data_IF_188109047641
#
_entry.id   IF_188109047641
#
_cell.length_a   1.000
_cell.length_b   1.000
_cell.length_c   1.000
_cell.angle_alpha   90.00
_cell.angle_beta   90.00
_cell.angle_gamma   90.00
#
_symmetry.space_group_name_H-M   'P 1'
#
loop_
_entity.id
_entity.type
_entity.pdbx_description
1 polymer ?
#
# COMPACT_ATOMS: atom_id res chain seq x y z
N UNK A 1 -5.12 4.27 -15.58
CA UNK A 1 -3.90 3.25 -15.53
C UNK A 1 -3.47 4.75 -14.81
N UNK A 2 -2.94 5.64 -15.57
CA UNK A 2 -2.45 7.15 -14.86
C UNK A 2 -2.67 8.00 -14.09
N UNK A 3 -4.17 8.07 -13.96
CA UNK A 3 -4.61 8.98 -12.71
C UNK A 3 -3.95 8.22 -11.68
N UNK A 4 -3.79 6.95 -11.28
CA UNK A 4 -3.23 6.28 -10.15
C UNK A 4 -1.69 6.33 -10.29
N UNK A 5 -0.91 5.89 -11.34
CA UNK A 5 0.25 6.32 -11.26
C UNK A 5 0.94 7.64 -10.69
N UNK A 6 -0.15 8.90 -11.42
CA UNK A 6 0.23 10.28 -10.73
C UNK A 6 -0.63 10.65 -9.37
N UNK A 7 -1.37 10.13 -8.74
CA UNK A 7 -1.25 9.64 -7.42
C UNK A 7 -0.21 8.87 -6.59
N UNK A 8 0.41 8.00 -6.99
CA UNK A 8 1.52 7.27 -6.17
C UNK A 8 2.94 8.23 -6.50
N UNK A 9 3.08 8.69 -7.24
CA UNK A 9 4.14 9.45 -8.35
C UNK A 9 5.11 10.07 -6.94
N UNK A 10 6.43 9.97 -6.84
CA UNK A 10 6.95 11.29 -5.93
C UNK A 10 7.03 12.74 -6.25
N UNK A 11 7.13 13.72 -5.29
CA UNK A 11 7.25 15.34 -5.39
C UNK A 11 5.94 15.35 -5.20
N UNK A 12 4.88 15.21 -4.93
CA UNK A 12 3.37 15.51 -4.45
C UNK A 12 3.65 16.74 -3.79
N UNK A 13 4.57 16.54 -2.64
CA UNK A 13 4.22 17.68 -1.37
C UNK A 13 5.77 17.32 -1.00
N UNK A 14 5.68 18.81 0.20
CA UNK A 14 7.10 18.99 0.92
C UNK A 14 7.40 17.73 1.65
N UNK A 15 6.73 16.88 2.44
CA UNK A 15 6.03 15.93 2.98
C UNK A 15 7.01 14.23 2.36
N UNK A 16 6.98 14.75 0.96
CA UNK A 16 7.58 13.31 0.84
C UNK A 16 8.82 13.00 -0.21
N UNK A 17 9.64 12.67 -0.88
CA UNK A 17 10.81 12.43 -1.82
C UNK A 17 10.48 13.77 -2.93
N UNK A 18 11.40 14.36 -3.01
CA UNK A 18 11.38 15.25 -4.03
C UNK A 18 12.16 14.43 -5.34
N UNK A 19 11.87 13.76 -5.79
CA UNK A 19 12.40 12.93 -7.35
C UNK A 19 11.07 13.42 -8.09
N UNK A 20 11.62 13.06 -9.14
CA UNK A 20 10.59 13.56 -10.31
C UNK A 20 10.39 12.66 -11.30
N UNK A 21 9.57 11.53 -10.94
CA UNK A 21 9.57 10.70 -11.74
C UNK A 21 7.94 10.77 -12.43
N UNK A 22 7.92 10.89 -13.90
CA UNK A 22 6.88 10.95 -14.46
C UNK A 22 5.59 9.67 -14.22
N UNK A 23 6.50 8.77 -14.68
CA UNK A 23 5.34 7.67 -13.76
C UNK A 23 4.62 7.33 -15.35
N UNK A 24 4.96 7.32 -16.58
CA UNK A 24 4.18 7.43 -17.73
C UNK A 24 4.13 5.50 -18.39
N UNK A 25 3.60 5.40 -18.00
CA UNK A 25 2.81 4.33 -18.37
C UNK A 25 3.00 3.98 -20.07
N UNK A 26 3.36 2.67 -20.63
CA UNK A 26 2.99 2.42 -21.97
C UNK A 26 2.61 0.80 -21.76
N UNK A 27 1.66 1.11 -22.43
CA UNK A 27 0.72 -0.28 -23.03
C UNK A 27 1.68 -1.38 -24.11
N UNK A 28 2.44 -2.45 -23.72
CA UNK A 28 3.06 -2.86 -24.91
C UNK A 28 2.35 -3.96 -25.67
N UNK A 29 0.75 -4.50 -24.80
CA UNK A 29 0.13 -5.84 -25.20
C UNK A 29 -0.76 -6.24 -24.67
N UNK A 30 -1.65 -7.30 -25.22
CA UNK A 30 -3.13 -7.42 -24.22
C UNK A 30 -4.48 -6.31 -24.66
N UNK A 31 -3.96 -5.22 -25.57
CA UNK A 31 -5.01 -4.41 -25.70
C UNK A 31 -5.40 -4.14 -26.79
N UNK A 32 -6.57 -3.84 -27.84
CA UNK A 32 -6.91 -3.46 -29.00
C UNK A 32 -7.13 -2.84 -29.10
N UNK A 33 -7.46 -1.41 -29.84
CA UNK A 33 -8.17 -0.41 -30.00
C UNK A 33 -8.82 -0.09 -31.82
N UNK A 34 -10.06 0.19 -32.01
CA UNK A 34 -10.40 0.60 -33.29
C UNK A 34 -11.22 1.06 -33.45
N UNK A 35 -11.62 1.49 -34.97
CA UNK A 35 -13.17 2.40 -35.25
C UNK A 35 -14.47 0.90 -34.44
N UNK A 36 -14.34 0.13 -33.96
CA UNK A 36 -14.98 -0.50 -33.50
C UNK A 36 -15.51 -0.56 -32.54
N UNK A 37 -14.42 -0.48 -31.41
CA UNK A 37 -13.93 -0.60 -29.99
C UNK A 37 -14.82 0.38 -29.23
N UNK A 38 -14.95 1.75 -29.60
CA UNK A 38 -15.02 2.93 -28.83
C UNK A 38 -14.43 3.16 -27.95
N UNK A 39 -13.10 2.58 -27.87
CA UNK A 39 -12.01 2.88 -27.20
C UNK A 39 -11.10 1.56 -26.68
N UNK A 40 -10.11 1.65 -25.92
CA UNK A 40 -9.36 0.41 -25.73
C UNK A 40 -10.29 -0.96 -25.16
N UNK A 41 -9.84 -1.97 -25.57
CA UNK A 41 -9.95 -3.10 -25.06
C UNK A 41 -9.26 -4.02 -24.79
N UNK A 42 -9.79 -5.05 -23.86
CA UNK A 42 -8.89 -6.25 -23.73
C UNK A 42 -8.78 -7.32 -24.24
N UNK A 43 -7.85 -7.76 -24.74
CA UNK A 43 -7.78 -9.37 -26.14
C UNK A 43 -8.33 -10.49 -25.09
N UNK A 44 -8.09 -10.64 -24.06
CA UNK A 44 -8.30 -11.94 -22.96
C UNK A 44 -6.87 -12.51 -22.85
N UNK A 45 -5.96 -11.95 -23.79
CA UNK A 45 -4.12 -12.39 -23.46
C UNK A 45 -3.24 -11.26 -22.58
N UNK A 46 -2.13 -11.68 -22.29
CA UNK A 46 -1.27 -11.37 -21.19
C UNK A 46 -1.15 -9.48 -21.59
N UNK A 47 -1.32 -8.48 -20.90
CA UNK A 47 -1.09 -7.10 -20.88
C UNK A 47 0.07 -6.95 -19.55
N UNK A 48 1.15 -6.51 -21.18
CA UNK A 48 2.31 -6.06 -20.73
C UNK A 48 2.43 -4.31 -20.33
N UNK A 49 3.23 -4.29 -19.12
CA UNK A 49 2.96 -2.67 -19.50
C UNK A 49 4.38 -2.37 -19.25
N UNK A 50 5.09 -0.76 -19.61
CA UNK A 50 6.24 -0.38 -19.19
C UNK A 50 6.63 0.97 -18.88
N UNK A 51 7.41 1.24 -17.77
CA UNK A 51 7.58 2.24 -16.78
C UNK A 51 8.60 2.72 -16.95
N UNK A 52 9.06 3.50 -17.91
CA UNK A 52 10.72 3.89 -17.82
C UNK A 52 11.14 4.39 -16.11
N UNK A 53 12.47 4.58 -15.80
CA UNK A 53 13.02 5.37 -14.84
C UNK A 53 14.09 6.29 -15.63
N UNK A 54 13.37 7.73 -15.23
CA UNK A 54 14.04 9.06 -16.15
C UNK A 54 15.47 9.79 -14.90
N UNK A 55 14.84 9.79 -13.81
CA UNK A 55 15.90 10.31 -12.67
C UNK A 55 16.60 9.47 -11.93
N UNK A 56 17.26 8.56 -12.58
CA UNK A 56 18.23 7.34 -11.70
C UNK A 56 19.84 8.53 -11.65
N UNK A 57 19.80 8.89 -10.67
CA UNK A 57 21.24 9.57 -9.91
C UNK A 57 22.01 8.17 -9.38
N UNK A 58 22.72 7.40 -10.36
CA UNK A 58 23.65 6.25 -9.55
C UNK A 58 24.28 6.87 -8.89
N UNK A 59 25.29 8.19 -9.32
CA UNK A 59 26.57 8.35 -8.52
C UNK A 59 26.08 8.51 -7.15
N UNK A 60 25.44 8.84 -6.54
CA UNK A 60 24.93 9.08 -5.35
C UNK A 60 24.68 7.67 -4.38
N UNK A 61 25.07 6.86 -4.93
CA UNK A 61 25.12 5.35 -4.04
C UNK A 61 26.15 4.83 -3.93
N UNK A 62 27.89 5.32 -4.14
CA UNK A 62 28.82 4.89 -4.47
C UNK A 62 29.52 4.52 -3.11
N UNK A 63 29.13 5.59 -2.22
CA UNK A 63 29.54 5.36 -0.97
C UNK A 63 29.11 4.53 -0.12
N UNK A 64 27.92 3.69 -0.51
CA UNK A 64 27.04 2.72 -0.11
C UNK A 64 27.36 1.49 -0.65
N UNK A 65 28.13 1.19 -1.48
CA UNK A 65 28.48 0.32 -2.56
C UNK A 65 28.88 -0.98 -1.78
N UNK A 66 29.87 -0.93 -0.41
CA UNK A 66 30.47 -1.98 0.26
C UNK A 66 29.63 -2.18 2.08
N UNK A 67 28.80 -0.82 1.69
CA UNK A 67 28.32 -1.07 3.35
C UNK A 67 26.75 -1.20 3.26
N UNK A 68 26.27 -2.54 4.48
CA UNK A 68 25.22 -2.50 4.54
C UNK A 68 24.20 -1.39 5.06
N UNK A 69 23.15 -0.93 4.66
CA UNK A 69 22.21 -0.15 5.10
C UNK A 69 21.46 -0.56 6.82
N UNK A 70 21.43 -0.59 7.40
CA UNK A 70 20.46 -0.98 8.55
C UNK A 70 19.15 -0.52 8.16
N UNK A 71 17.93 -1.65 8.38
CA UNK A 71 17.10 -1.25 7.89
C UNK A 71 16.43 -2.04 6.49
N UNK A 72 17.51 -1.77 5.74
CA UNK A 72 17.61 -2.04 4.28
C UNK A 72 17.44 -4.16 3.89
N UNK A 73 17.37 -3.81 2.71
CA UNK A 73 17.28 -5.40 1.95
C UNK A 73 18.87 -5.92 1.80
N UNK A 74 19.76 -5.16 1.87
CA UNK A 74 21.17 -4.87 1.63
C UNK A 74 22.13 -6.55 2.18
N UNK A 75 21.66 -6.80 3.16
CA UNK A 75 22.72 -7.91 3.92
C UNK A 75 21.50 -9.29 3.57
N UNK A 76 20.94 -9.40 3.79
CA UNK A 76 19.81 -10.20 3.25
C UNK A 76 19.79 -10.84 1.82
N UNK A 77 20.47 -9.87 1.27
CA UNK A 77 19.96 -9.90 -0.53
C UNK A 77 21.30 -10.37 -0.97
N UNK A 78 22.26 -10.12 -0.14
CA UNK A 78 23.88 -10.09 -0.12
C UNK A 78 23.91 -12.06 -0.13
N UNK A 79 23.44 -11.83 1.47
CA UNK A 79 23.41 -13.56 1.95
C UNK A 79 22.32 -14.53 0.93
N UNK A 80 21.76 -14.14 0.67
CA UNK A 80 20.80 -15.09 -0.05
C UNK A 80 21.64 -15.37 -1.52
N UNK A 81 21.95 -14.21 -2.50
CA UNK A 81 21.91 -14.18 -3.56
C UNK A 81 23.75 -13.72 -4.13
N UNK A 82 24.66 -13.89 -3.09
CA UNK A 82 25.87 -13.52 -3.26
C UNK A 82 26.05 -12.30 -4.10
N UNK A 83 25.28 -11.20 -4.64
CA UNK A 83 25.28 -10.27 -5.08
C UNK A 83 24.02 -9.22 -4.88
N UNK A 84 23.90 -8.27 -4.61
CA UNK A 84 23.69 -6.94 -4.28
C UNK A 84 23.86 -5.85 -4.80
N UNK A 85 22.69 -5.45 -5.71
CA UNK A 85 22.48 -4.19 -6.58
C UNK A 85 22.49 -3.54 -5.24
N UNK A 86 23.93 -2.60 -5.01
CA UNK A 86 23.72 -1.40 -3.97
C UNK A 86 23.02 -0.09 -4.76
N UNK A 87 22.46 -0.30 -6.22
CA UNK A 87 21.70 1.43 -6.53
C UNK A 87 20.36 1.44 -5.86
N UNK A 88 19.83 2.21 -5.47
CA UNK A 88 18.47 2.57 -5.07
C UNK A 88 17.35 2.57 -6.11
N UNK A 89 17.55 1.68 -7.16
CA UNK A 89 16.52 1.45 -7.89
C UNK A 89 16.36 -0.30 -9.14
N UNK A 90 17.42 -0.95 -7.91
CA UNK A 90 17.44 -2.46 -8.12
C UNK A 90 16.05 -2.83 -7.71
N UNK A 91 15.56 -4.41 -7.49
CA UNK A 91 14.70 -5.25 -6.77
C UNK A 91 13.97 -4.96 -5.97
N UNK A 92 14.78 -4.69 -4.69
CA UNK A 92 14.46 -4.34 -3.22
C UNK A 92 13.95 -2.50 -3.09
N UNK A 93 13.88 -1.65 -4.39
CA UNK A 93 13.21 -0.56 -4.23
C UNK A 93 12.11 -0.60 -4.66
N UNK A 94 11.17 0.28 -3.89
CA UNK A 94 9.81 0.76 -3.61
C UNK A 94 9.65 1.70 -5.53
N UNK A 95 10.71 1.42 -5.91
CA UNK A 95 10.10 1.80 -7.69
C UNK A 95 9.45 0.97 -8.01
N UNK A 96 9.62 -0.60 -7.63
CA UNK A 96 8.14 -1.34 -8.32
C UNK A 96 6.87 -1.38 -7.80
N UNK A 97 6.74 -0.37 -6.65
CA UNK A 97 5.15 -0.35 -6.72
C UNK A 97 4.96 0.60 -7.35
N UNK A 98 5.37 1.19 -8.88
CA UNK A 98 4.64 1.42 -9.70
C UNK A 98 3.87 0.57 -10.38
N UNK A 99 4.54 -0.44 -11.09
CA UNK A 99 4.21 -1.47 -11.50
C UNK A 99 2.87 -2.38 -11.13
N UNK A 100 2.80 -2.25 -9.69
CA UNK A 100 1.75 -2.50 -8.54
C UNK A 100 1.07 -1.63 -8.82
N UNK A 101 0.50 -0.34 -8.64
CA UNK A 101 -0.61 0.57 -9.03
C UNK A 101 -0.68 0.28 -10.29
N UNK A 102 0.09 0.30 -11.47
CA UNK A 102 -0.47 0.34 -13.06
C UNK A 102 -1.26 -1.32 -12.81
N UNK A 103 -1.24 -2.00 -12.47
CA UNK A 103 -1.63 -3.38 -12.46
C UNK A 103 -2.64 -2.87 -11.36
N UNK A 104 -3.16 -2.35 -10.28
CA UNK A 104 -4.14 -2.00 -9.40
C UNK A 104 -5.10 -1.17 -10.36
N UNK A 105 -4.39 -0.57 -11.25
CA UNK A 105 -5.15 -0.16 -12.79
C UNK A 105 -6.37 -0.61 -13.58
N UNK A 106 -5.66 -1.92 -13.83
CA UNK A 106 -6.31 -2.94 -14.41
C UNK A 106 -7.46 -3.56 -13.60
N UNK A 107 -6.77 -3.99 -12.66
CA UNK A 107 -8.00 -4.44 -11.73
C UNK A 107 -8.95 -3.70 -11.68
N UNK A 108 -9.16 -2.50 -11.18
CA UNK A 108 -10.32 -1.56 -10.75
C UNK A 108 -11.00 -1.52 -12.12
N UNK A 109 -10.98 -2.06 -13.32
CA UNK A 109 -11.88 -2.16 -14.57
C UNK A 109 -12.40 -3.33 -14.47
N UNK A 110 -11.67 -4.22 -13.86
CA UNK A 110 -12.31 -5.53 -13.39
C UNK A 110 -13.23 -5.79 -12.97
N UNK A 111 -13.28 -5.12 -11.59
CA UNK A 111 -14.44 -4.61 -10.46
C UNK A 111 -15.47 -3.87 -10.84
N UNK A 112 -15.04 -3.04 -12.00
CA UNK A 112 -16.37 -2.07 -12.19
C UNK A 112 -16.53 -1.12 -11.37
N UNK A 113 -17.48 -0.04 -11.88
CA UNK A 113 -18.11 1.03 -10.80
C UNK A 113 -18.70 1.06 -9.40
N UNK A 114 -19.25 -0.25 -9.40
CA UNK A 114 -20.13 -0.75 -8.11
C UNK A 114 -19.01 -0.87 -7.21
N UNK A 115 -17.64 -0.79 -6.90
CA UNK A 115 -16.70 -1.05 -5.91
C UNK A 115 -15.65 -0.47 -5.66
N UNK A 116 -15.77 0.49 -4.72
CA UNK A 116 -15.22 1.59 -4.47
C UNK A 116 -14.21 1.15 -3.30
N UNK A 117 -12.67 1.14 -4.25
CA UNK A 117 -11.57 1.66 -2.98
C UNK A 117 -10.81 2.32 -3.03
N UNK A 118 -10.83 2.45 -1.38
CA UNK A 118 -10.27 3.95 -0.80
C UNK A 118 -9.18 3.97 0.41
N UNK A 119 -8.06 4.58 0.51
CA UNK A 119 -7.36 4.71 1.16
C UNK A 119 -6.87 5.62 2.32
N UNK A 120 -6.70 5.57 3.36
CA UNK A 120 -6.14 7.08 4.03
C UNK A 120 -5.24 6.61 5.24
N UNK A 121 -4.25 7.61 5.72
CA UNK A 121 -3.32 7.37 6.51
C UNK A 121 -3.94 7.52 8.21
N UNK A 122 -4.20 6.74 8.85
CA UNK A 122 -4.64 6.99 10.12
C UNK A 122 -3.84 7.06 11.38
N UNK A 123 -2.42 6.92 11.10
CA UNK A 123 -1.50 7.52 12.11
C UNK A 123 -0.08 7.57 11.92
N UNK A 124 0.46 8.66 11.99
CA UNK A 124 1.78 9.34 12.32
C UNK A 124 2.68 8.98 12.72
N UNK A 125 4.14 8.28 13.08
CA UNK A 125 4.28 8.35 14.66
C UNK A 125 3.54 7.96 15.74
N UNK A 126 3.46 9.02 16.97
CA UNK A 126 2.75 8.64 18.26
C UNK A 126 1.28 9.57 17.93
N UNK A 127 1.06 10.40 17.15
CA UNK A 127 -0.02 10.92 16.59
C UNK A 127 -1.57 9.97 15.73
N UNK A 128 -2.12 9.53 16.46
CA UNK A 128 -3.64 9.05 15.30
C UNK A 128 -4.46 9.70 15.49
N UNK A 129 -5.23 9.26 13.97
CA UNK A 129 -6.65 10.40 14.09
C UNK A 129 -7.31 9.87 14.92
N UNK A 130 -8.42 10.70 15.79
CA UNK A 130 -9.72 10.37 15.70
C UNK A 130 -10.87 9.90 14.72
N UNK A 131 -10.94 8.96 15.17
CA UNK A 131 -12.10 8.11 14.19
C UNK A 131 -13.42 8.69 13.62
N UNK A 132 -13.69 9.55 15.01
CA UNK A 132 -15.10 10.55 14.97
C UNK A 132 -15.06 11.91 13.61
N UNK A 133 -13.35 12.04 13.58
CA UNK A 133 -13.25 13.14 12.62
C UNK A 133 -13.15 12.73 11.08
N UNK A 134 -13.69 11.70 11.10
CA UNK A 134 -13.49 10.97 9.92
C UNK A 134 -14.36 11.26 8.70
N UNK A 135 -13.33 11.77 7.20
CA UNK A 135 -14.12 12.37 6.51
C UNK A 135 -13.57 12.18 5.07
N UNK A 136 -14.05 11.25 4.20
CA UNK A 136 -13.23 11.53 3.05
C UNK A 136 -12.71 12.17 2.09
N UNK A 137 -13.63 12.89 2.14
CA UNK A 137 -13.47 14.04 0.97
C UNK A 137 -11.87 15.20 1.61
N UNK A 138 -11.65 14.74 2.97
CA UNK A 138 -10.63 15.39 3.20
C UNK A 138 -9.37 15.25 2.84
N UNK A 139 -9.50 13.68 2.16
CA UNK A 139 -8.04 12.62 1.91
C UNK A 139 -7.50 13.07 0.84
N UNK A 140 -8.05 13.75 0.06
CA UNK A 140 -7.91 14.87 -1.08
C UNK A 140 -7.75 16.07 -0.91
N UNK A 141 -7.98 16.78 0.34
CA UNK A 141 -7.70 17.97 0.57
C UNK A 141 -6.48 18.60 1.45
N UNK A 142 -5.69 17.46 1.92
CA UNK A 142 -4.24 17.10 2.32
C UNK A 142 -3.08 16.90 1.50
N UNK A 143 -1.92 17.19 2.16
CA UNK A 143 -0.68 15.91 1.71
C UNK A 143 -0.36 14.56 2.48
N UNK A 144 -1.54 13.64 3.68
CA UNK A 144 -0.78 13.34 4.50
C UNK A 144 -2.24 11.59 3.78
N UNK A 145 -3.43 11.77 2.63
CA UNK A 145 -4.01 11.55 2.56
C UNK A 145 -4.99 11.18 3.80
N UNK A 146 -5.39 11.74 4.67
CA UNK A 146 -6.00 12.01 6.32
C UNK A 146 -7.40 12.20 6.07
N UNK A 147 -8.13 11.73 6.48
CA UNK A 147 -9.42 12.03 6.71
C UNK A 147 -9.71 13.25 8.00
N UNK A 148 -8.73 13.13 8.80
CA UNK A 148 -8.99 13.74 9.75
C UNK A 148 -8.19 15.35 9.74
N UNK A 149 -8.99 16.63 9.31
CA UNK A 149 -8.31 18.03 8.99
C UNK A 149 -8.23 18.30 10.47
N UNK A 150 -8.28 17.79 11.56
CA UNK A 150 -7.73 18.51 12.60
C UNK A 150 -6.05 17.59 12.84
N UNK A 151 -6.02 16.55 12.39
CA UNK A 151 -5.10 16.03 12.62
C UNK A 151 -4.13 15.73 11.52
N UNK A 152 -4.34 15.92 10.17
CA UNK A 152 -4.00 16.75 8.88
C UNK A 152 -2.62 17.56 9.81
N UNK A 153 -3.13 18.78 10.44
CA UNK A 153 -2.53 20.05 11.05
C UNK A 153 -1.42 19.96 11.70
N UNK A 154 -2.00 18.82 12.75
CA UNK A 154 -0.78 18.60 13.84
C UNK A 154 0.12 17.73 13.30
N UNK A 155 0.01 17.32 11.74
CA UNK A 155 1.14 16.02 11.43
C UNK A 155 1.96 17.01 10.55
N UNK A 156 1.77 17.51 9.76
CA UNK A 156 2.29 19.06 9.44
C UNK A 156 3.54 19.24 10.32
N UNK A 157 3.30 19.76 11.70
CA UNK A 157 4.09 20.32 12.47
C UNK A 157 5.48 19.28 13.29
N UNK A 158 4.93 18.39 13.37
CA UNK A 158 5.22 17.51 13.62
C UNK A 158 6.63 17.04 12.39
N UNK A 159 5.85 16.53 11.55
CA UNK A 159 6.48 15.89 10.15
C UNK A 159 7.89 17.33 9.85
N UNK A 160 7.26 18.62 10.00
CA UNK A 160 8.73 19.87 10.21
C UNK A 160 9.78 19.52 11.03
N UNK A 161 9.23 19.17 12.28
CA UNK A 161 10.11 18.51 13.18
C UNK A 161 11.15 17.53 13.01
N UNK A 162 10.75 16.12 12.80
CA UNK A 162 11.01 14.97 12.15
C UNK A 162 12.31 15.07 11.06
N UNK A 163 11.66 16.05 9.96
CA UNK A 163 12.94 16.50 8.82
C UNK A 163 13.71 17.14 9.58
N UNK A 164 13.59 18.27 10.44
CA UNK A 164 14.71 19.30 10.52
C UNK A 164 15.64 18.31 11.93
N UNK A 165 15.21 17.35 12.42
CA UNK A 165 16.05 16.64 12.78
C UNK A 165 17.11 15.70 12.18
N UNK A 166 16.58 15.56 10.79
CA UNK A 166 17.16 14.27 10.24
C UNK A 166 16.94 13.20 10.75
N UNK A 167 15.67 12.49 10.74
CA UNK A 167 14.93 11.71 11.50
C UNK A 167 13.94 10.87 10.11
N UNK A 168 13.39 10.21 10.67
CA UNK A 168 12.20 9.60 10.02
C UNK A 168 11.15 8.88 10.82
N UNK A 169 9.54 8.79 10.86
CA UNK A 169 8.76 8.26 11.12
C UNK A 169 8.05 6.90 10.63
N UNK A 170 7.30 5.90 11.60
CA UNK A 170 6.58 4.87 10.65
C UNK A 170 4.79 5.75 11.07
N UNK A 171 3.96 5.00 10.06
CA UNK A 171 2.52 5.07 9.71
C UNK A 171 1.79 4.06 9.85
N UNK A 172 0.62 3.80 10.09
CA UNK A 172 -0.21 3.05 9.92
C UNK A 172 -1.48 3.65 8.62
N UNK A 173 -1.72 3.17 7.81
CA UNK A 173 -2.28 3.08 6.60
C UNK A 173 -3.48 2.52 6.23
N UNK A 174 -5.11 2.72 6.89
CA UNK A 174 -6.41 2.14 6.51
C UNK A 174 -6.73 1.83 4.88
N UNK A 175 -7.51 1.05 4.73
CA UNK A 175 -7.72 0.46 3.16
C UNK A 175 -9.14 0.65 3.46
N UNK A 176 -10.22 0.39 2.81
CA UNK A 176 -11.46 0.55 2.83
C UNK A 176 -12.18 -0.16 0.97
N UNK A 177 -12.67 -1.22 1.02
CA UNK A 177 -13.52 -1.20 -0.29
C UNK A 177 -14.96 -1.74 -0.02
N UNK A 178 -15.82 -1.01 -0.33
CA UNK A 178 -17.32 -0.97 -0.45
C UNK A 178 -17.90 -1.52 -1.62
N UNK A 179 -18.94 -2.39 -1.47
CA UNK A 179 -19.81 -2.64 -2.28
C UNK A 179 -18.98 -4.42 -2.66
N UNK A 180 -18.38 -4.51 -2.26
CA UNK A 180 -17.70 -6.12 -2.42
C UNK A 180 -19.35 -7.05 -2.28
N UNK A 181 -19.50 -7.42 -3.42
CA UNK A 181 -20.21 -8.90 -2.61
C UNK A 181 -20.25 -9.80 -1.70
N UNK A 182 -21.46 -10.43 -1.00
CA UNK A 182 -20.89 -11.94 -0.16
C UNK A 182 -20.67 -12.97 -0.33
N UNK A 183 -19.40 -13.45 -0.41
CA UNK A 183 -19.11 -15.04 -0.88
C UNK A 183 -17.97 -15.17 -1.98
N UNK A 184 -17.10 -14.05 -1.74
CA UNK A 184 -15.69 -13.55 -2.31
C UNK A 184 -14.93 -14.78 -1.58
N UNK A 185 -13.51 -15.34 -2.07
CA UNK A 185 -12.47 -16.01 -1.37
C UNK A 185 -13.34 -17.61 -1.42
N UNK A 186 -11.94 -18.27 -0.59
CA UNK A 186 -11.91 -19.62 -0.57
C UNK A 186 -11.23 -20.16 0.73
N UNK A 187 -12.43 -21.21 1.08
CA UNK A 187 -12.04 -21.57 2.79
C UNK A 187 -10.88 -22.58 2.19
N UNK A 188 -10.18 -22.36 4.13
CA UNK A 188 -9.00 -22.94 4.03
C UNK A 188 -7.31 -22.05 3.13
N UNK A 189 -7.07 -21.85 2.10
CA UNK A 189 -5.74 -22.32 1.69
C UNK A 189 -5.95 -20.91 0.66
N UNK A 190 -7.49 -20.27 0.29
CA UNK A 190 -7.82 -18.98 -0.41
C UNK A 190 -8.25 -17.59 0.25
N UNK A 191 -7.98 -17.84 1.18
CA UNK A 191 -8.77 -16.94 2.52
C UNK A 191 -8.84 -15.77 1.68
N UNK A 192 -9.91 -14.66 1.89
CA UNK A 192 -9.79 -13.13 1.26
C UNK A 192 -8.84 -12.71 2.23
N UNK A 193 -8.78 -12.60 3.74
CA UNK A 193 -8.64 -12.11 4.35
C UNK A 193 -6.70 -12.58 4.46
N UNK A 194 -6.81 -13.86 4.41
CA UNK A 194 -5.09 -14.07 4.06
C UNK A 194 -4.50 -13.50 2.89
N UNK A 195 -5.41 -13.46 1.83
CA UNK A 195 -4.52 -12.80 0.46
C UNK A 195 -4.60 -11.30 0.72
N UNK A 196 -5.68 -10.67 1.16
CA UNK A 196 -5.14 -9.45 1.70
C UNK A 196 -4.19 -9.21 2.77
N UNK A 197 -4.05 -9.50 3.50
CA UNK A 197 -2.76 -9.90 4.46
C UNK A 197 -1.71 -9.68 3.90
N UNK A 198 -1.73 -10.48 2.82
CA UNK A 198 -0.03 -11.06 2.10
C UNK A 198 0.14 -10.00 0.97
N UNK A 199 -0.83 -9.60 0.74
CA UNK A 199 -0.96 -8.44 -0.43
C UNK A 199 -0.20 -7.34 -0.06
N UNK A 200 -0.73 -6.80 1.20
CA UNK A 200 -0.33 -5.43 2.25
C UNK A 200 0.99 -5.70 3.01
N UNK A 201 1.45 -7.02 3.90
CA UNK A 201 2.54 -7.35 4.02
C UNK A 201 3.97 -7.25 2.73
N UNK A 202 3.39 -7.89 1.45
CA UNK A 202 4.17 -7.88 0.08
C UNK A 202 4.44 -6.79 0.10
N UNK A 203 4.24 -5.18 0.90
CA UNK A 203 4.26 -4.03 0.56
C UNK A 203 5.56 -3.39 1.18
N UNK A 204 6.33 -2.57 0.45
CA UNK A 204 7.89 -2.01 1.11
C UNK A 204 7.59 -1.54 2.64
N UNK A 205 8.38 -2.12 3.60
CA UNK A 205 8.22 -1.45 4.62
C UNK A 205 6.93 -1.61 5.74
N UNK A 206 5.75 -2.25 5.02
CA UNK A 206 5.22 -3.01 5.96
C UNK A 206 5.99 -3.71 7.03
N UNK A 207 4.97 -4.01 8.02
CA UNK A 207 5.58 -4.72 8.86
C UNK A 207 4.13 -5.51 9.97
N UNK A 208 3.38 -4.96 10.13
CA UNK A 208 2.22 -5.62 10.35
C UNK A 208 0.65 -5.61 9.49
N UNK A 209 -0.10 -6.23 9.83
CA UNK A 209 -1.29 -6.27 8.99
C UNK A 209 -2.66 -6.47 10.14
N UNK A 210 -3.81 -6.17 9.93
CA UNK A 210 -4.82 -6.29 10.24
C UNK A 210 -6.20 -6.43 9.55
N UNK A 211 -7.27 -7.05 9.84
CA UNK A 211 -8.29 -7.04 9.41
C UNK A 211 -9.66 -6.35 10.26
N UNK A 212 -10.04 -5.71 10.33
CA UNK A 212 -11.43 -5.43 10.99
C UNK A 212 -10.73 -4.80 12.35
N UNK A 213 -11.28 -5.29 13.36
CA UNK A 213 -10.93 -5.18 14.81
C UNK A 213 -8.86 -5.29 14.81
N UNK A 214 -8.69 -5.23 14.23
CA UNK A 214 -7.21 -6.45 14.65
C UNK A 214 -6.84 -6.98 15.52
N UNK A 215 -5.52 -6.01 16.13
CA UNK A 215 -4.86 -7.10 16.91
C UNK A 215 -6.33 -6.41 18.28
N UNK A 216 -6.94 -5.89 18.19
CA UNK A 216 -7.74 -5.18 19.62
C UNK A 216 -9.15 -6.51 19.46
N UNK A 217 -9.23 -7.46 18.24
CA UNK A 217 -9.77 -8.73 18.80
C UNK A 217 -9.30 -9.35 20.03
N UNK A 218 -7.99 -9.49 20.22
CA UNK A 218 -7.92 -10.01 20.89
C UNK A 218 -7.96 -9.65 22.75
N UNK A 219 -8.79 -8.46 22.76
CA UNK A 219 -9.06 -7.99 24.31
C UNK A 219 -10.75 -8.24 24.17
N UNK A 220 -11.22 -8.70 23.13
CA UNK A 220 -13.02 -8.63 23.24
C UNK A 220 -13.32 -10.11 23.88
N UNK A 221 -14.75 -9.45 24.37
CA UNK A 221 -15.30 -10.78 24.64
C UNK A 221 -15.97 -11.50 23.49
N UNK A 222 -16.76 -12.28 23.58
CA UNK A 222 -17.48 -13.17 22.53
C UNK A 222 -18.73 -12.10 21.94
N UNK A 223 -19.06 -11.81 23.27
CA UNK A 223 -20.39 -10.99 22.97
C UNK A 223 -20.01 -9.58 22.12
N UNK A 224 -18.55 -8.86 22.45
CA UNK A 224 -18.21 -7.47 21.86
C UNK A 224 -17.98 -7.96 20.24
N UNK A 225 -17.00 -9.09 20.18
CA UNK A 225 -16.64 -9.12 19.01
C UNK A 225 -17.83 -9.67 17.57
N UNK A 226 -18.71 -9.74 18.25
CA UNK A 226 -19.91 -10.69 17.42
C UNK A 226 -20.58 -9.54 16.62
N UNK A 227 -20.50 -10.01 15.31
CA UNK A 227 -20.94 -9.08 14.76
C UNK A 227 -22.24 -9.14 14.34
N UNK A 228 -23.22 -8.52 15.11
CA UNK A 228 -24.57 -9.07 15.04
C UNK A 228 -25.28 -8.96 13.90
N UNK A 229 -26.40 -9.29 13.73
CA UNK A 229 -27.46 -9.54 12.46
C UNK A 229 -28.28 -8.92 12.82
N UNK A 230 -29.29 -8.13 11.81
CA UNK A 230 -30.76 -8.20 11.59
C UNK A 230 -31.35 -8.42 10.43
N UNK A 231 -32.60 -8.56 9.87
CA UNK A 231 -33.45 -8.60 8.73
C UNK A 231 -33.33 -6.93 8.62
N UNK A 232 -32.48 -6.05 7.46
CA UNK A 232 -33.38 -5.09 6.43
C UNK A 232 -33.88 -5.79 5.46
N UNK A 233 -34.81 -4.47 4.97
CA UNK A 233 -35.42 -4.46 3.30
C UNK A 233 -34.96 -5.16 2.67
N UNK A 234 -33.95 -5.27 2.19
CA UNK A 234 -32.67 -5.20 1.27
C UNK A 234 -31.72 -7.12 1.30
N UNK A 235 -32.10 -7.51 2.84
CA UNK A 235 -31.32 -8.79 3.11
C UNK A 235 -30.97 -8.81 4.59
N UNK A 236 -29.58 -9.47 4.99
CA UNK A 236 -29.27 -9.59 5.82
C UNK A 236 -28.51 -8.39 6.24
N UNK A 237 -28.71 -7.55 7.24
CA UNK A 237 -27.98 -6.23 7.79
C UNK A 237 -26.67 -6.26 8.88
N UNK A 238 -26.06 -6.22 9.18
CA UNK A 238 -24.59 -5.67 10.34
C UNK A 238 -24.78 -4.87 11.02
N UNK A 239 -24.66 -4.89 11.85
CA UNK A 239 -24.86 -3.84 13.06
C UNK A 239 -23.44 -3.55 13.94
N UNK A 240 -22.48 -3.69 13.33
CA UNK A 240 -20.86 -3.86 13.62
C UNK A 240 -19.94 -4.54 12.78
N UNK A 241 -18.59 -4.44 12.39
CA UNK A 241 -18.13 -4.42 11.59
C UNK A 241 -16.61 -4.69 12.12
N UNK A 242 -16.47 -5.82 12.82
CA UNK A 242 -15.26 -5.86 13.41
C UNK A 242 -15.13 -7.51 12.98
N UNK A 243 -15.64 -8.04 12.13
CA UNK A 243 -14.53 -8.62 11.04
C UNK A 243 -13.74 -8.34 9.68
N UNK A 244 -13.85 -7.23 9.92
CA UNK A 244 -13.75 -6.43 9.07
C UNK A 244 -13.77 -6.62 7.18
N UNK A 245 -15.18 -7.03 7.17
CA UNK A 245 -16.21 -7.41 6.17
C UNK A 245 -15.76 -8.82 5.85
N UNK A 246 -14.89 -10.17 5.96
CA UNK A 246 -14.52 -10.84 6.05
C UNK A 246 -14.64 -12.31 7.27
N UNK A 247 -15.65 -13.12 7.01
CA UNK A 247 -16.15 -14.25 8.03
C UNK A 247 -15.59 -15.73 7.62
N UNK A 248 -15.06 -16.30 8.33
CA UNK A 248 -14.64 -17.56 7.71
C UNK A 248 -13.47 -17.46 6.50
N UNK A 249 -12.33 -16.62 5.66
CA UNK A 249 -12.07 -16.64 4.79
C UNK A 249 -13.04 -15.75 3.77
N UNK A 250 -14.37 -15.85 3.56
CA UNK A 250 -15.24 -15.12 2.95
C UNK A 250 -15.96 -13.73 2.81
N UNK A 251 -16.27 -12.85 2.19
CA UNK A 251 -16.71 -11.44 2.03
C UNK A 251 -17.90 -11.64 2.43
N UNK A 252 -18.47 -10.96 3.57
CA UNK A 252 -19.94 -10.68 4.21
C UNK A 252 -20.83 -9.76 3.65
N UNK A 253 -20.28 -9.35 2.42
CA UNK A 253 -21.21 -7.91 1.78
C UNK A 253 -21.23 -6.58 2.78
N UNK A 254 -20.28 -6.36 3.58
CA UNK A 254 -19.85 -5.20 4.26
C UNK A 254 -18.53 -5.16 4.16
N UNK A 255 -18.44 -3.74 4.44
CA UNK A 255 -17.22 -3.48 3.56
C UNK A 255 -15.86 -3.76 4.47
N UNK A 256 -14.77 -4.36 3.59
CA UNK A 256 -13.62 -4.58 3.75
C UNK A 256 -12.49 -3.79 4.34
N UNK A 257 -12.26 -4.16 5.57
CA UNK A 257 -11.54 -2.86 6.40
C UNK A 257 -9.94 -3.90 6.83
N UNK A 258 -8.68 -3.43 6.21
CA UNK A 258 -7.68 -3.49 6.15
C UNK A 258 -6.66 -2.37 6.50
N UNK A 259 -5.82 -2.71 7.88
CA UNK A 259 -4.60 -1.63 8.11
C UNK A 259 -3.38 -2.49 7.87
N UNK A 260 -2.60 -1.51 7.35
CA UNK A 260 -1.18 -2.02 6.94
C UNK A 260 0.17 -0.86 8.41
N UNK A 261 0.83 -1.68 8.98
CA UNK A 261 1.70 -0.94 10.01
C UNK A 261 3.20 -0.71 8.75
N UNK A 262 3.21 0.36 8.32
CA UNK A 262 4.69 0.97 7.68
C UNK A 262 5.60 1.24 8.64
N UNK A 263 6.56 0.68 8.93
CA UNK A 263 7.67 1.46 9.52
C UNK A 263 8.56 2.41 9.16
N UNK A 264 9.46 3.19 10.25
CA UNK A 264 10.13 4.63 9.73
C UNK A 264 10.71 4.15 8.41
N UNK A 265 11.21 5.18 7.90
CA UNK A 265 12.07 5.14 6.65
C UNK A 265 13.62 5.13 6.80
N UNK A 266 14.07 3.88 6.57
CA UNK A 266 15.34 3.46 6.79
C UNK A 266 17.03 4.52 7.19
N UNK A 267 16.43 5.05 6.11
CA UNK A 267 17.88 6.65 5.19
C UNK A 267 17.27 7.55 5.91
N UNK A 268 18.22 7.87 7.00
CA UNK A 268 18.12 9.06 7.67
C UNK A 268 19.82 9.60 8.23
N UNK A 269 19.47 10.76 8.22
CA UNK A 269 20.90 11.76 8.11
C UNK A 269 21.69 11.24 9.62
N UNK A 270 20.59 10.73 10.76
CA UNK A 270 21.41 10.43 11.86
C UNK A 270 22.39 9.14 11.92
N UNK A 271 23.93 8.97 11.70
CA UNK A 271 24.09 7.83 12.04
C UNK A 271 24.21 6.40 12.63
N UNK A 272 24.15 5.31 11.93
CA UNK A 272 23.93 4.41 12.44
C UNK A 272 24.68 3.10 12.20
N UNK A 273 25.32 2.56 13.37
CA UNK A 273 26.26 1.26 12.98
C UNK A 273 26.11 0.20 12.25
N UNK A 274 26.68 -0.20 11.17
CA UNK A 274 27.06 -1.44 10.64
C UNK A 274 28.12 -1.50 10.36
N UNK A 275 28.33 -2.69 8.84
CA UNK A 275 29.24 -3.15 9.00
C UNK A 275 29.63 -3.25 7.00
N UNK A 276 30.58 -3.58 7.18
CA UNK A 276 30.78 -3.52 5.41
C UNK A 276 30.77 -4.70 4.61
N UNK A 277 30.66 -5.32 3.54
CA UNK A 277 30.61 -6.64 3.02
C UNK A 277 31.47 -7.39 3.73
N UNK A 278 32.96 -7.03 3.68
CA UNK A 278 34.31 -7.90 4.56
C UNK A 278 33.91 -7.81 6.22
N UNK A 279 33.00 -7.32 6.63
CA UNK A 279 32.45 -7.53 8.27
C UNK A 279 33.68 -6.53 9.46
N UNK A 280 33.81 -5.45 8.37
CA UNK A 280 34.76 -4.20 9.32
C UNK A 280 32.86 -3.52 9.42
N UNK A 281 33.39 -3.06 10.75
CA UNK A 281 32.52 -1.75 11.74
C UNK A 281 32.79 -0.48 11.06
N UNK A 282 31.85 -0.19 11.11
CA UNK A 282 31.32 0.95 10.06
C UNK A 282 30.06 1.99 10.84
N UNK A 283 30.03 2.86 10.57
CA UNK A 283 29.33 4.08 10.62
C UNK A 283 28.69 4.49 9.23
N UNK A 284 27.30 4.52 9.14
CA UNK A 284 26.64 4.85 7.89
C UNK A 284 25.73 5.73 8.23
N UNK A 285 25.29 6.77 7.02
CA UNK A 285 24.13 7.22 6.77
C UNK A 285 23.95 8.25 5.52
N UNK A 286 23.10 8.55 5.58
CA UNK A 286 22.32 8.32 4.00
C UNK A 286 22.20 9.70 4.13
N UNK A 287 22.81 10.46 3.06
CA UNK A 287 22.92 11.73 2.78
C UNK A 287 22.10 11.94 1.62
N UNK A 288 20.71 12.77 1.63
CA UNK A 288 19.86 12.22 0.64
C UNK A 288 18.74 13.30 0.90
N UNK A 289 17.56 13.28 -0.18
CA UNK A 289 15.99 13.44 0.06
C UNK A 289 15.12 12.47 0.13
N UNK A 290 15.03 11.81 1.36
CA UNK A 290 14.60 10.80 2.06
C UNK A 290 12.87 11.13 2.15
N UNK A 291 12.14 10.00 2.01
CA UNK A 291 10.90 10.30 2.98
C UNK A 291 10.89 10.46 4.37
N UNK A 292 10.22 11.67 4.95
CA UNK A 292 10.64 11.90 6.61
C UNK A 292 9.20 10.59 6.93
N UNK A 293 8.38 9.96 6.42
CA UNK A 293 7.14 9.16 6.18
C UNK A 293 7.09 8.31 5.37
N UNK A 294 7.79 7.13 4.51
CA UNK A 294 6.79 6.42 3.57
C UNK A 294 5.62 5.97 3.84
N UNK A 295 5.04 5.58 4.78
CA UNK A 295 3.47 5.42 4.32
C UNK A 295 2.54 5.84 4.21
N UNK A 296 3.06 7.40 3.77
CA UNK A 296 1.91 8.07 3.14
C UNK A 296 2.11 7.99 1.75
N UNK A 297 3.06 7.26 0.80
CA UNK A 297 3.27 7.29 -0.08
C UNK A 297 2.42 5.44 -0.27
N UNK A 298 1.97 4.72 0.71
CA UNK A 298 1.63 3.24 0.73
C UNK A 298 0.47 3.68 -0.02
N UNK A 299 -0.12 4.66 0.28
CA UNK A 299 -1.91 4.54 -0.01
C UNK A 299 -2.28 4.21 -1.06
N UNK A 300 -1.66 4.79 -2.32
CA UNK A 300 -2.73 4.49 -3.72
C UNK A 300 -2.12 2.53 -3.56
N UNK A 301 -0.42 2.25 -3.25
CA UNK A 301 0.06 1.02 -3.41
C UNK A 301 -1.14 0.42 -2.93
N UNK A 302 -1.35 0.66 -1.45
CA UNK A 302 -2.64 -1.12 -0.43
C UNK A 302 -3.67 -0.51 -1.11
N UNK A 303 -4.44 0.54 -1.20
CA UNK A 303 -5.15 0.25 -2.77
C UNK A 303 -5.31 -0.41 -4.04
N UNK A 304 -3.94 -0.49 -4.78
CA UNK A 304 -3.76 -1.18 -6.09
C UNK A 304 -4.05 -3.27 -5.67
N UNK A 305 -3.02 -2.65 -4.42
CA UNK A 305 -2.88 -4.45 -4.28
C UNK A 305 -4.53 -4.81 -3.72
N UNK A 306 -5.06 -4.09 -2.58
CA UNK A 306 -6.53 -4.84 -2.61
C UNK A 306 -7.15 -4.99 -3.89
N UNK A 307 -7.53 -3.76 -4.87
CA UNK A 307 -7.56 -3.84 -6.44
C UNK A 307 -7.32 -5.11 -6.83
N UNK A 308 -5.84 -5.51 -6.91
CA UNK A 308 -5.73 -7.15 -7.45
C UNK A 308 -6.32 -8.23 -6.61
N UNK A 309 -6.25 -8.34 -5.25
CA UNK A 309 -6.88 -9.52 -4.58
C UNK A 309 -8.11 -9.43 -5.12
N UNK A 310 -9.12 -7.89 -5.32
CA UNK A 310 -10.39 -8.48 -5.19
C UNK A 310 -10.72 -8.75 -6.88
N UNK A 311 -9.67 -8.08 -7.58
CA UNK A 311 -10.47 -8.73 -9.22
C UNK A 311 -10.13 -10.37 -9.21
N UNK A 312 -9.17 -10.65 -8.63
CA UNK A 312 -8.50 -12.05 -8.32
C UNK A 312 -9.27 -13.24 -7.67
N UNK A 313 -10.09 -12.29 -6.59
CA UNK A 313 -11.18 -13.39 -5.86
C UNK A 313 -12.73 -13.18 -6.74
N UNK A 314 -13.06 -11.86 -7.37
CA UNK A 314 -14.25 -11.87 -8.30
C UNK A 314 -14.02 -13.29 -9.50
N UNK A 315 -13.31 -12.91 -10.48
CA UNK A 315 -12.53 -13.80 -11.20
C UNK A 315 -13.18 -15.43 -10.93
N UNK A 316 -12.00 -15.51 -9.66
CA UNK A 316 -12.21 -17.19 -8.98
C UNK A 316 -13.58 -17.22 -8.35
N UNK A 317 -14.67 -16.28 -8.26
CA UNK A 317 -15.95 -16.60 -7.52
C UNK A 317 -16.67 -16.99 -8.91
N UNK A 318 -16.71 -16.46 -9.89
CA UNK A 318 -17.52 -16.27 -11.40
C UNK A 318 -16.67 -18.39 -11.33
N UNK A 319 -15.81 -18.29 -11.91
CA UNK A 319 -15.41 -19.59 -12.69
C UNK A 319 -15.88 -20.55 -11.57
N UNK A 320 -15.99 -20.45 -9.97
CA UNK A 320 -16.51 -21.60 -9.15
C UNK A 320 -17.80 -22.07 -9.29
N UNK A 321 -18.49 -20.86 -9.55
CA UNK A 321 -20.06 -20.61 -8.92
C UNK A 321 -20.75 -20.18 -9.73
N UNK A 322 -20.23 -20.13 -11.25
CA UNK A 322 -20.77 -19.17 -12.44
C UNK A 322 -21.72 -17.74 -11.95
N UNK A 323 -21.54 -17.60 -10.77
CA UNK A 323 -22.05 -15.97 -10.84
C UNK A 323 -21.36 -14.94 -10.48
#
# INVERSE_FOLDING_TARGET
IQAYLDQRRPGTSRFVTQRQEPDQVKILSGVFEDDRTGGPVTTGTPISLMIENVDQRSKDYSEIRDRYRPGHADQAYDAKYGVRDYRGGGRSSARETAARVAAGGIARQVLGDTITIRGAVVQIGEHMIDPENWNWDETANNPFWCPDAAMAKTWEHYLDTIRKAGSSVGAIVEVQASGVPAGWGAPVYGKLDGELAGAMMSINAAKGVEIGAGFAAAGFTGEDNADEMRMGNDGIRFLSNNNGGVAGGISTGQDLVVRLAIKPTSSILTARKSVTRAGEEVDVRTIGRHDPCVGIRAVPVAEAMMACVLADAKLRHRGQVGS
#
